data_IF_992863806454
#
_entry.id   IF_992863806454
#
_cell.length_a   1.000
_cell.length_b   1.000
_cell.length_c   1.000
_cell.angle_alpha   90.00
_cell.angle_beta   90.00
_cell.angle_gamma   90.00
#
_symmetry.space_group_name_H-M   'P 1'
#
loop_
_entity.id
_entity.type
_entity.pdbx_description
1 polymer ?
#
# COMPACT_ATOMS: atom_id res chain seq x y z
N UNK A 1 1.22 -2.68 6.53
CA UNK A 1 2.10 -3.22 5.97
C UNK A 1 1.46 -4.05 5.08
N UNK A 2 2.12 -3.95 3.17
CA UNK A 2 0.97 -4.39 2.29
C UNK A 2 2.22 -6.16 1.54
N UNK A 3 1.85 -6.82 1.71
CA UNK A 3 2.26 -8.05 1.37
C UNK A 3 2.48 -8.09 -0.54
N UNK A 4 3.25 -8.92 -1.01
CA UNK A 4 4.10 -9.68 -2.48
C UNK A 4 2.63 -9.71 -2.91
N UNK A 5 2.56 -10.47 -4.19
CA UNK A 5 2.25 -11.46 -5.46
C UNK A 5 2.07 -13.04 -4.56
N UNK A 6 0.71 -12.96 -4.22
CA UNK A 6 0.74 -14.61 -3.94
C UNK A 6 0.77 -14.93 -2.40
N UNK A 7 0.95 -13.49 -1.76
CA UNK A 7 1.13 -13.70 -0.40
C UNK A 7 0.15 -13.30 0.79
N UNK A 8 0.49 -12.86 1.51
CA UNK A 8 -0.62 -12.66 2.57
C UNK A 8 0.22 -11.71 3.65
N UNK A 9 -0.55 -11.21 4.78
CA UNK A 9 0.11 -10.38 5.92
C UNK A 9 0.92 -11.15 7.26
N UNK A 10 1.04 -12.81 6.89
CA UNK A 10 1.52 -13.93 7.47
C UNK A 10 3.27 -13.67 7.05
N UNK A 11 3.14 -13.10 5.32
CA UNK A 11 4.47 -12.85 4.87
C UNK A 11 5.73 -12.19 6.31
N UNK A 12 5.14 -11.02 6.70
CA UNK A 12 5.98 -10.16 8.07
C UNK A 12 5.99 -10.63 9.08
N UNK A 13 5.26 -11.57 9.52
CA UNK A 13 5.34 -12.77 11.01
C UNK A 13 6.20 -12.49 11.57
N UNK A 14 7.65 -12.61 10.93
CA UNK A 14 9.02 -12.96 11.82
C UNK A 14 9.71 -11.17 12.07
N UNK A 15 9.04 -10.66 11.45
CA UNK A 15 9.28 -8.46 11.87
C UNK A 15 8.31 -8.29 12.83
N UNK A 16 7.14 -8.82 12.52
CA UNK A 16 5.97 -8.78 14.03
C UNK A 16 6.81 -8.22 15.06
N UNK A 17 7.26 -9.38 15.57
CA UNK A 17 7.68 -9.75 16.87
C UNK A 17 9.04 -8.81 17.30
N UNK A 18 9.51 -8.13 16.02
CA UNK A 18 10.76 -7.17 16.61
C UNK A 18 10.14 -5.60 16.68
N UNK A 19 9.22 -5.23 15.47
CA UNK A 19 8.76 -4.18 15.42
C UNK A 19 7.48 -3.85 16.41
N UNK A 20 6.57 -4.76 16.72
CA UNK A 20 5.51 -4.16 17.71
C UNK A 20 5.93 -3.39 18.60
N UNK A 21 7.40 -3.52 19.44
CA UNK A 21 7.87 -2.57 20.35
C UNK A 21 7.81 -0.62 20.46
N UNK A 22 7.66 -0.89 19.17
CA UNK A 22 8.19 0.60 18.10
C UNK A 22 6.80 0.86 17.56
N UNK A 23 6.26 0.39 16.83
CA UNK A 23 4.49 0.64 15.84
C UNK A 23 3.27 0.14 16.65
N UNK A 24 2.39 0.45 15.88
CA UNK A 24 1.15 -0.85 15.76
C UNK A 24 1.17 -0.96 14.38
N UNK A 25 0.92 -2.21 14.54
CA UNK A 25 1.07 -3.09 13.05
C UNK A 25 -0.03 -3.38 12.76
N UNK A 26 -0.50 -3.03 11.60
CA UNK A 26 -1.42 -3.54 10.22
C UNK A 26 -0.80 -4.37 9.43
N UNK A 27 -1.15 -5.64 9.07
CA UNK A 27 -1.26 -6.34 8.01
C UNK A 27 -2.33 -6.50 7.29
N UNK A 28 -2.09 -6.00 6.01
CA UNK A 28 -3.08 -6.18 5.18
C UNK A 28 -3.47 -6.97 4.16
N UNK A 29 -4.06 -7.99 4.00
CA UNK A 29 -4.69 -8.46 2.65
C UNK A 29 -4.65 -8.15 1.31
N UNK A 30 -4.45 -8.02 0.24
CA UNK A 30 -4.79 -7.43 -1.14
C UNK A 30 -5.90 -8.40 -1.69
N UNK A 31 -6.97 -7.65 -1.82
CA UNK A 31 -8.01 -7.94 -2.72
C UNK A 31 -7.63 -8.90 -3.57
N UNK A 32 -8.37 -10.33 -3.97
CA UNK A 32 -8.13 -11.46 -4.17
C UNK A 32 -6.75 -11.89 -3.64
N UNK A 33 -6.24 -11.55 -2.49
CA UNK A 33 -4.84 -12.78 -1.97
C UNK A 33 -5.46 -13.00 -0.65
N UNK A 34 -4.41 -13.87 0.22
CA UNK A 34 -4.64 -14.17 1.51
C UNK A 34 -5.98 -14.26 1.80
N UNK A 35 -6.55 -14.00 2.89
CA UNK A 35 -7.95 -14.26 3.68
C UNK A 35 -8.69 -12.67 3.01
N UNK A 36 -8.36 -11.86 2.57
CA UNK A 36 -9.18 -11.04 1.45
C UNK A 36 -10.21 -11.63 0.53
N UNK A 37 -11.39 -10.60 0.56
CA UNK A 37 -12.26 -11.39 -0.21
C UNK A 37 -12.27 -11.25 -1.47
N UNK A 38 -12.79 -12.06 -2.52
CA UNK A 38 -12.69 -12.19 -4.36
C UNK A 38 -13.83 -11.72 -4.68
N UNK A 39 -13.96 -10.15 -4.73
CA UNK A 39 -15.24 -10.19 -5.27
C UNK A 39 -15.17 -10.40 -6.96
N UNK A 40 -16.14 -10.24 -7.62
CA UNK A 40 -16.48 -10.18 -8.95
C UNK A 40 -15.78 -8.57 -9.76
N UNK A 41 -14.67 -9.62 -10.57
CA UNK A 41 -13.99 -7.87 -11.35
C UNK A 41 -14.29 -7.85 -12.60
N UNK A 42 -14.75 -6.73 -13.21
CA UNK A 42 -14.72 -6.45 -14.36
C UNK A 42 -12.90 -6.39 -15.20
N UNK A 43 -12.52 -7.25 -15.69
CA UNK A 43 -11.04 -6.54 -16.45
C UNK A 43 -11.08 -6.03 -17.22
N UNK A 44 -10.12 -5.05 -16.79
CA UNK A 44 -10.02 -3.53 -17.53
C UNK A 44 -8.72 -4.32 -18.23
N UNK A 45 -8.05 -4.25 -18.97
CA UNK A 45 -6.95 -4.29 -20.56
C UNK A 45 -6.16 -3.00 -20.12
N UNK A 46 -6.14 -2.01 -18.93
CA UNK A 46 -5.64 -0.77 -18.56
C UNK A 46 -4.62 -0.80 -17.07
N UNK A 47 -3.64 -0.52 -17.42
CA UNK A 47 -2.81 -0.31 -16.01
C UNK A 47 -3.46 1.32 -14.95
N UNK A 48 -3.84 1.70 -15.42
CA UNK A 48 -4.36 2.84 -14.01
C UNK A 48 -5.38 2.26 -13.63
N UNK A 49 -6.26 1.76 -14.27
CA UNK A 49 -7.83 1.10 -13.21
C UNK A 49 -7.12 -0.12 -13.03
N UNK A 50 -6.25 -0.65 -13.26
CA UNK A 50 -5.64 -2.05 -12.70
C UNK A 50 -5.12 -1.27 -10.89
N UNK A 51 -4.11 -0.59 -10.83
CA UNK A 51 -4.00 0.26 -10.12
C UNK A 51 -4.81 0.83 -8.95
N UNK A 52 -5.34 1.53 -9.97
CA UNK A 52 -6.85 2.42 -9.16
C UNK A 52 -7.08 0.99 -8.26
N UNK A 53 -7.73 -0.31 -8.71
CA UNK A 53 -8.54 -0.97 -8.14
C UNK A 53 -7.92 -1.37 -6.88
N UNK A 54 -6.64 -1.40 -6.81
CA UNK A 54 -5.80 -2.04 -5.51
C UNK A 54 -5.71 -1.13 -5.15
N UNK A 55 -5.50 0.19 -5.04
CA UNK A 55 -5.10 1.13 -4.03
C UNK A 55 -6.30 1.89 -3.98
N UNK A 56 -7.38 1.72 -4.30
CA UNK A 56 -8.74 2.00 -3.92
C UNK A 56 -9.52 1.10 -2.79
N UNK A 57 -8.94 -0.49 -3.12
CA UNK A 57 -8.78 -0.88 -1.76
C UNK A 57 -8.18 -1.33 -0.34
N UNK A 58 -7.32 -0.35 -0.48
CA UNK A 58 -6.30 -0.34 0.50
C UNK A 58 -6.75 0.91 1.45
N UNK A 59 -7.08 1.88 -0.02
CA UNK A 59 -7.76 3.30 0.85
C UNK A 59 -9.09 2.64 1.40
N UNK A 60 -9.94 2.37 0.99
CA UNK A 60 -11.42 1.73 1.47
C UNK A 60 -11.60 1.20 3.35
N UNK A 61 -10.22 0.34 3.17
CA UNK A 61 -9.48 -0.42 4.39
C UNK A 61 -9.42 0.74 5.45
N UNK A 62 -8.29 1.28 5.06
CA UNK A 62 -7.79 2.63 5.77
C UNK A 62 -9.10 3.57 6.31
N UNK A 63 -9.93 3.79 5.57
CA UNK A 63 -11.15 4.67 6.06
C UNK A 63 -12.08 3.89 7.03
N UNK A 64 -11.73 2.82 6.67
CA UNK A 64 -12.52 1.85 8.31
C UNK A 64 -12.11 1.48 8.79
N UNK A 65 -10.66 1.78 9.22
CA UNK A 65 -9.51 1.39 10.03
C UNK A 65 -9.62 2.85 11.38
N UNK A 66 -9.02 2.66 12.30
CA UNK A 66 -8.74 3.61 13.31
C UNK A 66 -7.59 4.45 12.21
N UNK A 67 -7.01 4.44 11.25
CA UNK A 67 -6.29 4.91 10.27
C UNK A 67 -7.02 6.31 9.68
N UNK A 68 -7.82 6.50 9.60
CA UNK A 68 -8.79 7.23 8.61
C UNK A 68 -8.34 8.67 8.53
N UNK A 69 -7.95 8.85 9.40
CA UNK A 69 -7.65 10.71 9.88
C UNK A 69 -6.59 10.73 10.69
N UNK A 70 -5.29 9.77 10.41
CA UNK A 70 -3.97 9.64 10.85
C UNK A 70 -2.83 9.75 9.74
N UNK A 71 -1.94 9.82 9.76
CA UNK A 71 -0.58 9.78 9.53
C UNK A 71 -0.31 8.76 9.68
N UNK A 72 0.32 7.61 8.61
CA UNK A 72 0.59 6.63 9.07
C UNK A 72 2.45 5.92 8.11
N UNK A 73 3.28 5.32 8.39
CA UNK A 73 4.29 4.70 8.02
C UNK A 73 3.80 3.16 6.70
N UNK A 74 4.31 3.52 5.81
CA UNK A 74 3.39 2.51 4.16
C UNK A 74 4.81 1.53 4.28
N UNK A 75 4.92 0.25 4.37
CA UNK A 75 5.93 -0.34 4.10
C UNK A 75 5.14 -1.57 2.75
N UNK A 76 6.01 -1.83 1.51
CA UNK A 76 5.05 -2.42 0.99
C UNK A 76 6.37 -3.34 0.48
N UNK A 77 5.94 -4.85 0.50
CA UNK A 77 6.71 -5.66 0.10
C UNK A 77 6.47 -5.84 -1.75
N UNK A 78 7.84 -6.26 -2.26
CA UNK A 78 7.67 -6.46 -3.98
C UNK A 78 6.24 -6.01 -4.28
N UNK A 79 5.62 -6.68 -4.99
CA UNK A 79 3.95 -5.98 -5.65
C UNK A 79 3.66 -5.15 -4.78
N UNK A 80 3.43 -5.78 -3.57
CA UNK A 80 2.94 -4.37 -2.60
C UNK A 80 3.59 -3.52 -2.41
N UNK A 81 5.22 -2.82 -2.88
CA UNK A 81 5.97 -1.65 -3.09
C UNK A 81 5.37 -1.27 -4.11
N UNK A 82 4.97 -1.70 -5.02
CA UNK A 82 4.02 -0.63 -6.56
C UNK A 82 2.74 -0.18 -5.70
N UNK A 83 1.85 -0.68 -4.99
CA UNK A 83 0.66 -0.43 -4.80
C UNK A 83 1.16 0.93 -3.60
N UNK A 84 1.91 0.34 -2.92
CA UNK A 84 2.67 1.24 -1.80
C UNK A 84 2.82 2.85 -2.31
N UNK A 85 3.29 2.72 -3.57
CA UNK A 85 4.04 3.78 -4.31
C UNK A 85 2.77 4.72 -4.56
N UNK A 86 2.24 3.77 -5.75
CA UNK A 86 0.71 4.80 -5.89
C UNK A 86 0.14 5.51 -4.81
N UNK A 87 -0.52 4.55 -3.47
CA UNK A 87 -0.75 4.70 -3.07
C UNK A 87 -0.44 6.32 -2.02
N UNK A 88 1.15 6.49 -2.03
CA UNK A 88 1.09 7.48 -1.22
C UNK A 88 1.86 8.66 -2.52
N UNK A 89 1.35 8.17 -3.60
CA UNK A 89 1.49 9.39 -4.51
C UNK A 89 -0.36 9.94 -4.48
N UNK A 90 -1.23 9.06 -4.68
CA UNK A 90 -2.49 9.54 -4.12
C UNK A 90 -3.09 10.16 -2.99
N UNK A 91 -2.70 9.42 -2.01
CA UNK A 91 -3.12 10.31 -0.76
C UNK A 91 -1.96 10.37 -0.12
N UNK A 92 -1.18 11.79 -0.39
CA UNK A 92 0.03 11.88 0.39
C UNK A 92 -0.14 12.77 1.43
N UNK A 93 -1.33 13.15 1.96
CA UNK A 93 -1.74 13.31 3.83
C UNK A 93 -1.45 12.49 4.46
N UNK A 94 -1.71 11.20 3.90
CA UNK A 94 -2.13 9.73 4.67
C UNK A 94 -0.72 9.58 4.96
N UNK A 95 0.24 9.65 4.48
CA UNK A 95 1.83 8.96 4.41
C UNK A 95 2.65 9.71 4.73
N UNK A 96 3.00 9.30 6.26
CA UNK A 96 3.82 9.78 7.09
C UNK A 96 5.55 9.31 6.54
N UNK A 97 5.69 8.04 6.16
CA UNK A 97 7.14 7.50 5.45
C UNK A 97 6.77 6.87 4.56
N UNK A 98 7.27 6.22 3.62
CA UNK A 98 6.92 5.38 2.76
C UNK A 98 8.28 4.19 2.50
N UNK A 99 8.34 3.05 2.91
CA UNK A 99 9.39 2.42 3.41
C UNK A 99 9.21 0.52 2.04
N UNK A 100 10.09 0.76 0.92
CA UNK A 100 10.52 0.07 -0.05
C UNK A 100 10.82 -1.33 0.24
N UNK A 101 10.60 -2.16 0.57
CA UNK A 101 11.13 -3.53 0.81
C UNK A 101 11.15 -4.84 -0.40
N UNK A 102 12.22 -5.16 -1.12
CA UNK A 102 12.51 -5.58 -2.38
C UNK A 102 11.34 -5.39 -3.59
N UNK A 103 10.80 -4.34 -4.04
CA UNK A 103 10.02 -3.24 -4.01
C UNK A 103 9.74 -3.91 -5.91
N UNK A 104 8.86 -4.50 -6.17
CA UNK A 104 8.45 -3.83 -7.94
C UNK A 104 8.47 -2.60 -7.64
N UNK A 105 9.35 -2.03 -8.72
CA UNK A 105 9.16 -0.44 -8.70
C UNK A 105 8.45 0.22 -9.30
N UNK A 106 8.19 1.55 -9.50
CA UNK A 106 7.23 1.75 -10.35
C UNK A 106 7.22 2.15 -12.46
N UNK A 107 6.53 1.14 -12.43
CA UNK A 107 6.65 0.23 -13.79
C UNK A 107 6.42 1.61 -14.70
N UNK A 108 5.71 2.63 -15.07
CA UNK A 108 5.81 3.74 -15.52
C UNK A 108 6.14 5.20 -14.82
N UNK A 109 6.40 5.75 -15.55
CA UNK A 109 7.25 7.37 -14.91
C UNK A 109 5.50 7.64 -14.29
N UNK A 110 5.95 7.88 -12.76
CA UNK A 110 4.75 8.70 -11.87
C UNK A 110 4.93 10.49 -12.79
N UNK A 111 3.80 10.99 -12.63
CA UNK A 111 3.30 12.93 -12.91
C UNK A 111 4.43 13.15 -11.80
N UNK A 112 5.61 13.65 -12.27
CA UNK A 112 6.68 14.30 -11.58
C UNK A 112 5.80 15.89 -10.36
N UNK A 113 4.78 16.37 -10.74
CA UNK A 113 4.75 17.18 -9.83
C UNK A 113 3.96 16.41 -8.48
N UNK A 114 3.23 15.34 -8.76
CA UNK A 114 2.73 14.25 -7.51
C UNK A 114 3.70 14.07 -6.74
N UNK A 115 4.77 13.94 -7.13
CA UNK A 115 6.02 13.38 -6.64
C UNK A 115 6.44 14.16 -5.98
N UNK A 116 6.92 15.65 -6.17
CA UNK A 116 7.48 16.52 -5.32
C UNK A 116 6.20 17.00 -4.79
N UNK A 117 4.74 17.07 -4.90
CA UNK A 117 3.75 17.29 -3.73
C UNK A 117 3.80 16.52 -2.50
N UNK A 118 4.40 14.39 -2.58
CA UNK A 118 4.50 13.87 -1.84
C UNK A 118 6.01 14.20 -0.99
N UNK A 119 7.37 14.63 -1.33
CA UNK A 119 8.41 14.69 -1.03
C UNK A 119 8.23 15.72 -0.33
N UNK A 120 7.03 17.20 -0.35
CA UNK A 120 7.17 18.04 0.49
C UNK A 120 6.14 17.94 1.53
N UNK A 121 4.95 17.32 1.37
CA UNK A 121 4.13 16.74 2.74
C UNK A 121 5.10 15.72 3.25
N UNK A 122 6.01 14.76 3.78
CA UNK A 122 7.13 14.30 4.49
C UNK A 122 7.76 14.67 5.14
N UNK A 123 8.26 16.50 4.71
CA UNK A 123 8.89 16.59 5.55
C UNK A 123 8.78 17.07 6.43
#
# INVERSE_FOLDING_TARGET
MVHGFGGGGAQFFMMVKHLRKYFTIYLIDVLGQGMSGRPDYEIKHDFDSTIAYFTESIHAWVAKSELKDQKFTLLGHSMGGMFAGWYALKYPEQVERLVFMSAVGITRTPDWANVENFKQSVQ
#
